data_IF_127163732446
#
_entry.id   IF_127163732446
#
_cell.length_a   1.000
_cell.length_b   1.000
_cell.length_c   1.000
_cell.angle_alpha   90.00
_cell.angle_beta   90.00
_cell.angle_gamma   90.00
#
_symmetry.space_group_name_H-M   'P 1'
#
loop_
_entity.id
_entity.type
_entity.pdbx_description
1 polymer ?
#
# COMPACT_ATOMS: atom_id res chain seq x y z
N UNK A 1 38.20 62.45 -8.68
CA UNK A 1 37.43 61.90 -7.67
C UNK A 1 36.21 60.96 -7.81
N UNK A 2 36.64 60.13 -8.47
CA UNK A 2 35.28 59.17 -8.81
C UNK A 2 34.84 58.41 -7.18
N UNK A 3 33.88 58.26 -6.87
CA UNK A 3 33.29 57.66 -6.55
C UNK A 3 32.27 56.41 -6.84
N UNK A 4 33.35 55.60 -6.50
CA UNK A 4 32.14 54.16 -7.31
C UNK A 4 31.03 53.45 -5.89
N UNK A 5 29.86 53.44 -6.70
CA UNK A 5 29.13 53.03 -5.47
C UNK A 5 28.44 51.78 -5.73
N UNK A 6 28.83 50.88 -4.97
CA UNK A 6 28.48 49.57 -5.37
C UNK A 6 27.28 49.39 -4.95
N UNK A 7 26.69 48.55 -5.58
CA UNK A 7 25.54 48.01 -5.50
C UNK A 7 25.08 46.77 -4.63
N UNK A 8 24.83 46.82 -3.27
CA UNK A 8 24.36 45.83 -2.73
C UNK A 8 23.17 44.64 -3.52
N UNK A 9 22.97 43.74 -4.27
CA UNK A 9 21.83 43.11 -4.63
C UNK A 9 21.51 42.53 -3.87
N UNK A 10 20.08 42.91 -2.46
CA UNK A 10 19.71 42.16 -1.50
C UNK A 10 18.84 40.96 -2.59
N UNK A 11 19.03 40.12 -2.16
CA UNK A 11 18.61 38.52 -3.42
C UNK A 11 17.41 38.37 -1.70
N UNK A 12 16.04 38.71 -2.21
CA UNK A 12 15.10 38.30 -0.87
C UNK A 12 14.93 36.68 -1.49
N UNK A 13 15.27 36.17 -0.78
CA UNK A 13 15.09 34.71 -0.62
C UNK A 13 13.41 34.65 -0.27
N UNK A 14 12.18 34.36 -1.46
CA UNK A 14 10.84 33.83 -0.86
C UNK A 14 11.12 32.89 -0.22
N UNK A 15 10.84 32.89 0.99
CA UNK A 15 11.18 31.27 1.87
C UNK A 15 9.59 30.36 1.38
N UNK A 16 9.60 29.78 0.52
CA UNK A 16 8.76 28.82 0.34
C UNK A 16 8.11 28.29 1.49
N UNK A 17 6.99 28.32 1.80
CA UNK A 17 6.39 27.89 3.41
C UNK A 17 6.52 26.30 3.22
N UNK A 18 7.72 25.95 3.63
CA UNK A 18 8.02 24.29 3.73
C UNK A 18 7.17 24.43 5.08
N UNK A 19 5.91 23.76 5.00
CA UNK A 19 5.47 23.30 6.23
C UNK A 19 6.70 22.53 7.10
N UNK A 20 6.26 22.54 8.78
CA UNK A 20 7.01 22.46 9.31
C UNK A 20 7.57 20.88 9.04
N UNK A 21 9.56 20.84 9.49
CA UNK A 21 9.67 19.17 9.10
C UNK A 21 9.11 18.92 10.24
N UNK A 22 8.59 17.32 9.69
CA UNK A 22 8.29 16.39 11.13
C UNK A 22 8.30 16.23 12.14
N UNK A 23 8.35 16.75 13.48
CA UNK A 23 8.89 16.43 14.66
C UNK A 23 8.98 15.06 15.15
N UNK A 24 10.46 14.49 15.06
CA UNK A 24 9.60 12.92 15.62
C UNK A 24 9.68 12.90 17.37
N UNK A 25 8.65 12.52 17.83
CA UNK A 25 8.12 13.12 19.17
C UNK A 25 8.43 12.10 20.48
N UNK A 26 9.91 11.69 20.05
CA UNK A 26 11.01 11.36 21.31
C UNK A 26 11.78 11.43 21.54
N UNK A 27 12.34 12.55 22.29
CA UNK A 27 13.67 13.42 22.13
C UNK A 27 15.32 12.62 22.98
N UNK A 28 14.50 11.22 23.85
CA UNK A 28 15.14 10.49 24.66
C UNK A 28 15.34 9.08 23.61
N UNK A 29 14.58 8.67 23.10
CA UNK A 29 14.83 7.73 22.29
C UNK A 29 15.87 7.62 21.16
N UNK A 30 16.65 6.53 20.88
CA UNK A 30 18.19 6.70 19.58
C UNK A 30 17.26 6.56 18.29
N UNK A 31 17.07 7.50 17.55
CA UNK A 31 16.65 7.58 16.09
C UNK A 31 16.57 6.27 15.31
N UNK A 32 14.84 5.87 15.66
CA UNK A 32 15.03 4.36 15.20
C UNK A 32 14.41 5.15 13.69
N UNK A 33 13.76 5.98 13.18
CA UNK A 33 14.34 6.36 11.81
C UNK A 33 14.62 8.15 11.78
N UNK A 34 15.18 8.42 10.52
CA UNK A 34 15.81 9.41 10.58
C UNK A 34 15.31 10.03 8.80
N UNK A 35 15.10 11.09 8.87
CA UNK A 35 14.65 11.06 7.34
C UNK A 35 16.21 11.31 6.54
N UNK A 36 15.52 10.27 5.59
CA UNK A 36 16.41 10.50 4.28
C UNK A 36 16.46 11.01 3.04
N UNK A 37 15.08 10.92 3.10
CA UNK A 37 14.71 12.37 2.15
C UNK A 37 13.43 13.00 1.80
N UNK A 38 13.19 14.29 1.88
CA UNK A 38 11.57 14.64 1.85
C UNK A 38 11.41 15.07 0.76
N UNK A 39 10.21 14.25 0.00
CA UNK A 39 9.55 15.22 -1.19
C UNK A 39 8.55 15.76 -1.28
N UNK A 40 8.24 16.63 -1.95
CA UNK A 40 6.78 18.04 -2.09
C UNK A 40 5.84 17.21 -3.21
N UNK A 41 5.23 16.70 -3.33
CA UNK A 41 4.26 16.09 -4.71
C UNK A 41 3.81 17.79 -4.65
N UNK A 42 3.23 18.55 -5.37
CA UNK A 42 2.50 19.36 -5.37
C UNK A 42 1.10 19.38 -6.03
N UNK A 43 0.32 18.34 -4.63
CA UNK A 43 -0.95 18.44 -4.66
C UNK A 43 -1.55 18.92 -3.53
N UNK A 44 -0.69 19.73 -2.59
CA UNK A 44 -1.58 20.62 -1.95
C UNK A 44 -2.22 21.87 -1.94
N UNK A 45 -1.49 22.62 -3.27
CA UNK A 45 -2.11 23.83 -3.78
C UNK A 45 -3.73 23.54 -4.53
N UNK A 46 -3.62 22.40 -5.39
CA UNK A 46 -5.26 21.95 -5.71
C UNK A 46 -6.47 22.04 -4.60
N UNK A 47 -6.11 21.41 -3.54
CA UNK A 47 -6.61 20.86 -2.65
C UNK A 47 -7.09 21.93 -1.82
N UNK A 48 -6.69 23.01 -1.06
CA UNK A 48 -6.81 23.99 -0.63
C UNK A 48 -7.55 25.08 -1.20
N UNK A 49 -8.00 25.38 -2.69
CA UNK A 49 -8.55 25.99 -3.10
C UNK A 49 -10.03 25.69 -3.48
N UNK A 50 -9.96 24.16 -3.02
CA UNK A 50 -11.74 24.35 -2.90
C UNK A 50 -12.50 23.54 -1.89
N UNK A 51 -11.67 23.90 -0.43
CA UNK A 51 -12.60 23.45 0.83
C UNK A 51 -13.02 24.35 1.32
N UNK A 52 -13.99 25.64 1.40
CA UNK A 52 -14.06 26.39 2.50
C UNK A 52 -14.74 26.10 3.49
N UNK A 53 -15.36 24.81 3.57
CA UNK A 53 -16.39 24.39 4.89
C UNK A 53 -16.13 23.39 5.64
N UNK A 54 -15.42 22.18 5.30
CA UNK A 54 -15.21 20.74 5.98
C UNK A 54 -13.43 20.90 6.12
N UNK A 55 -13.48 20.55 7.72
CA UNK A 55 -12.42 19.44 7.54
C UNK A 55 -11.97 18.16 7.41
N UNK A 56 -12.22 18.35 5.93
CA UNK A 56 -11.73 17.07 5.13
C UNK A 56 -10.08 16.75 4.75
N UNK A 57 -9.68 15.34 5.81
CA UNK A 57 -8.13 15.34 5.79
C UNK A 57 -8.44 14.60 4.59
N UNK A 58 -7.76 14.58 3.69
CA UNK A 58 -7.17 14.01 2.48
C UNK A 58 -6.70 12.68 2.77
N UNK A 59 -7.02 11.95 2.31
CA UNK A 59 -6.84 10.61 2.23
C UNK A 59 -5.78 10.15 1.20
N UNK A 60 -4.43 9.42 1.02
CA UNK A 60 -3.62 8.99 0.16
C UNK A 60 -3.18 7.25 0.10
N UNK A 61 -3.84 6.94 -0.69
CA UNK A 61 -4.10 5.70 -1.03
C UNK A 61 -2.50 4.44 -1.59
N UNK A 62 -2.04 5.48 -2.36
CA UNK A 62 -0.82 4.88 -3.07
C UNK A 62 0.62 4.20 -2.55
N UNK A 63 0.55 3.09 -2.65
CA UNK A 63 1.61 2.81 -1.61
C UNK A 63 2.96 3.00 -2.96
N UNK A 64 4.11 3.99 -2.19
CA UNK A 64 5.05 4.53 -2.87
C UNK A 64 5.80 3.13 -3.45
N UNK A 65 6.50 3.22 -4.31
CA UNK A 65 7.64 2.10 -5.21
C UNK A 65 9.12 2.53 -5.55
N UNK A 66 9.95 1.83 -4.87
CA UNK A 66 11.32 2.08 -5.73
C UNK A 66 11.86 1.21 -6.43
N UNK A 67 12.01 1.86 -8.31
CA UNK A 67 12.77 1.23 -9.14
C UNK A 67 14.18 0.59 -8.59
N UNK A 68 14.16 -0.60 -8.28
CA UNK A 68 15.73 -1.09 -7.97
C UNK A 68 17.20 -1.13 -8.85
N UNK A 69 16.73 -0.57 -9.93
CA UNK A 69 17.72 0.02 -11.27
C UNK A 69 18.14 1.15 -10.85
N UNK A 70 17.30 1.93 -10.79
CA UNK A 70 18.00 2.99 -10.31
C UNK A 70 17.73 3.80 -8.93
N UNK A 71 16.95 3.49 -7.89
CA UNK A 71 16.75 3.55 -6.56
C UNK A 71 15.72 5.13 -6.92
N UNK A 72 15.46 5.52 -8.24
CA UNK A 72 14.07 6.16 -7.97
C UNK A 72 12.72 5.59 -7.44
N UNK A 73 11.65 6.97 -6.50
CA UNK A 73 10.78 6.39 -6.18
C UNK A 73 9.47 6.51 -7.27
N UNK A 74 8.71 5.84 -7.57
CA UNK A 74 7.34 6.19 -8.12
C UNK A 74 6.18 5.70 -7.45
N UNK A 75 5.06 6.78 -7.52
CA UNK A 75 4.46 7.40 -6.65
C UNK A 75 2.83 7.89 -7.45
N UNK A 76 2.12 7.54 -7.19
CA UNK A 76 0.84 8.18 -7.85
C UNK A 76 0.13 8.67 -6.38
N UNK A 77 -0.75 9.75 -6.59
CA UNK A 77 -1.58 10.74 -5.54
C UNK A 77 -2.64 10.81 -6.08
N UNK A 78 -3.75 11.49 -5.04
CA UNK A 78 -5.19 11.26 -5.51
C UNK A 78 -5.62 12.87 -6.82
N UNK A 79 -4.33 13.46 -6.73
CA UNK A 79 -4.32 14.96 -7.93
C UNK A 79 -4.55 14.29 -9.36
N UNK A 80 -4.13 12.97 -9.08
CA UNK A 80 -4.66 12.25 -10.92
C UNK A 80 -3.22 12.35 -11.52
N UNK A 81 -1.73 12.54 -10.53
CA UNK A 81 -0.50 12.46 -11.33
C UNK A 81 0.43 10.81 -10.91
N UNK A 82 1.09 10.77 -11.55
CA UNK A 82 2.21 9.54 -11.49
C UNK A 82 3.27 10.18 -11.64
N UNK A 83 3.91 10.49 -10.45
CA UNK A 83 5.76 11.24 -10.24
C UNK A 83 6.42 9.94 -10.39
N UNK A 84 7.81 9.92 -10.67
CA UNK A 84 8.73 9.40 -10.83
C UNK A 84 9.77 10.40 -10.17
N UNK A 85 10.34 10.59 -8.99
CA UNK A 85 11.25 11.06 -8.14
C UNK A 85 12.39 10.62 -7.68
N UNK A 86 13.87 11.35 -7.77
CA UNK A 86 14.78 10.69 -7.37
C UNK A 86 14.94 11.13 -5.64
N UNK A 87 15.86 10.26 -5.05
CA UNK A 87 16.32 10.24 -3.85
C UNK A 87 15.87 11.61 -3.02
N UNK A 88 17.04 12.62 -3.69
CA UNK A 88 17.01 13.53 -3.31
C UNK A 88 15.61 15.04 -3.69
N UNK A 89 14.47 14.46 -4.46
CA UNK A 89 13.12 15.44 -4.44
C UNK A 89 13.07 15.53 -6.22
N UNK A 90 14.17 15.56 -6.64
CA UNK A 90 13.49 15.65 -8.02
C UNK A 90 13.07 15.03 -8.69
N UNK A 91 11.76 15.95 -9.53
CA UNK A 91 10.97 15.07 -10.23
C UNK A 91 11.24 14.50 -11.77
N UNK A 92 11.43 13.68 -12.10
CA UNK A 92 11.97 13.17 -13.05
C UNK A 92 11.04 12.81 -14.65
N UNK A 93 9.91 12.61 -14.29
CA UNK A 93 8.76 12.71 -15.25
C UNK A 93 7.54 12.53 -14.45
N UNK A 94 6.85 12.81 -15.17
CA UNK A 94 5.35 12.76 -14.31
C UNK A 94 4.14 12.58 -15.64
N UNK A 95 3.42 11.93 -15.36
CA UNK A 95 2.03 11.76 -16.10
C UNK A 95 0.77 11.77 -15.21
N UNK A 96 0.20 12.65 -15.75
CA UNK A 96 -1.57 13.54 -15.61
C UNK A 96 -2.40 12.78 -15.99
N UNK A 97 -3.32 12.37 -15.07
CA UNK A 97 -4.54 11.07 -15.94
C UNK A 97 -5.82 11.60 -15.26
N UNK A 98 -7.17 11.51 -15.56
CA UNK A 98 -8.45 12.23 -15.14
C UNK A 98 -8.43 12.03 -14.23
N UNK A 99 -8.24 10.49 -13.16
CA UNK A 99 -9.08 10.28 -11.93
C UNK A 99 -7.80 9.73 -10.94
N UNK A 100 -7.75 10.19 -9.59
CA UNK A 100 -6.72 9.56 -8.69
C UNK A 100 -6.11 8.23 -8.68
N UNK A 101 -5.01 8.30 -7.98
CA UNK A 101 -4.73 6.90 -7.68
C UNK A 101 -4.55 6.18 -6.35
N UNK A 102 -5.68 5.30 -6.76
CA UNK A 102 -5.58 4.25 -5.25
C UNK A 102 -5.03 3.32 -4.66
N UNK A 103 -3.86 3.04 -5.82
CA UNK A 103 -2.96 1.58 -5.39
C UNK A 103 -1.49 1.65 -5.58
N UNK A 104 -0.55 1.46 -5.51
CA UNK A 104 0.94 1.33 -6.11
C UNK A 104 1.06 0.69 -7.13
N UNK A 105 2.50 0.97 -7.54
CA UNK A 105 2.31 0.58 -8.75
C UNK A 105 4.00 -0.80 -8.74
N UNK A 106 3.67 -1.51 -9.67
CA UNK A 106 4.34 -2.33 -10.03
C UNK A 106 5.57 -1.98 -10.52
N UNK A 107 6.83 -2.15 -10.08
CA UNK A 107 7.96 -1.96 -10.97
C UNK A 107 8.84 -3.44 -11.32
N UNK A 108 8.89 -3.84 -12.75
CA UNK A 108 9.57 -5.04 -13.23
C UNK A 108 10.25 -4.60 -14.09
N UNK A 109 12.04 -5.01 -14.99
CA UNK A 109 12.21 -5.09 -16.03
C UNK A 109 12.18 -3.67 -16.44
N UNK A 110 12.41 -2.91 -15.80
CA UNK A 110 12.51 -1.57 -16.33
C UNK A 110 11.42 -0.93 -16.77
N UNK A 111 10.17 -1.68 -16.52
CA UNK A 111 8.44 -0.81 -17.12
C UNK A 111 8.02 -0.49 -15.31
N UNK A 112 6.91 -0.08 -15.71
CA UNK A 112 6.42 0.69 -14.42
C UNK A 112 5.05 0.72 -14.84
N UNK A 113 4.11 -0.59 -14.31
CA UNK A 113 2.70 -1.16 -14.04
C UNK A 113 2.06 -0.28 -13.51
N UNK A 114 0.76 0.69 -14.02
CA UNK A 114 0.46 1.43 -12.82
C UNK A 114 -1.39 1.20 -13.08
N UNK A 115 -2.18 1.00 -12.53
CA UNK A 115 -3.37 0.88 -12.17
C UNK A 115 -3.97 2.62 -11.74
N UNK A 116 -4.75 2.49 -12.40
CA UNK A 116 -5.71 3.98 -12.40
C UNK A 116 -6.92 3.94 -12.11
N UNK A 117 -7.29 5.36 -11.23
CA UNK A 117 -8.74 5.05 -10.68
C UNK A 117 -10.21 5.29 -11.72
N UNK A 118 -8.96 5.88 -12.90
CA UNK A 118 -9.81 5.99 -14.43
C UNK A 118 -10.14 4.71 -14.90
N UNK A 119 -10.08 3.28 -14.79
CA UNK A 119 -9.92 2.47 -14.90
C UNK A 119 -8.89 1.89 -16.24
N UNK A 120 -7.60 2.48 -16.09
CA UNK A 120 -7.13 2.15 -16.97
C UNK A 120 -5.82 1.69 -16.50
N UNK A 121 -4.99 0.53 -16.76
CA UNK A 121 -3.95 0.22 -16.25
C UNK A 121 -3.04 0.91 -17.65
N UNK A 122 -1.61 1.19 -17.10
CA UNK A 122 -0.84 1.59 -18.13
C UNK A 122 0.85 0.69 -18.02
N UNK A 123 1.49 0.63 -18.75
CA UNK A 123 2.48 0.00 -18.58
C UNK A 123 3.60 1.45 -19.17
N UNK A 124 4.53 1.76 -18.06
CA UNK A 124 5.35 3.37 -18.93
C UNK A 124 6.79 2.33 -18.70
N UNK A 125 7.44 2.98 -19.22
CA UNK A 125 9.20 3.13 -19.24
C UNK A 125 10.01 3.87 -17.91
N UNK A 126 10.16 3.21 -17.36
CA UNK A 126 10.17 3.29 -15.38
C UNK A 126 11.76 4.49 -15.90
N UNK A 127 12.20 4.58 -16.48
CA UNK A 127 13.37 5.79 -17.19
C UNK A 127 13.07 7.11 -17.17
N UNK A 128 11.90 6.77 -18.44
CA UNK A 128 11.35 8.04 -19.11
C UNK A 128 9.84 8.68 -18.77
N UNK A 129 8.90 7.27 -18.46
CA UNK A 129 7.70 8.14 -17.88
C UNK A 129 6.79 7.64 -19.25
N UNK A 130 7.68 6.97 -20.55
CA UNK A 130 6.89 7.05 -21.87
C UNK A 130 6.03 5.78 -21.91
N UNK A 131 4.81 6.08 -22.36
CA UNK A 131 3.56 4.92 -22.00
C UNK A 131 4.08 3.75 -23.49
N UNK A 132 4.00 2.63 -22.61
CA UNK A 132 4.39 1.63 -23.84
C UNK A 132 3.16 1.29 -24.25
N UNK A 133 2.08 0.46 -23.63
CA UNK A 133 0.78 0.16 -23.35
C UNK A 133 -0.16 1.09 -22.85
N UNK A 134 -1.74 1.02 -23.18
CA UNK A 134 -2.65 1.26 -22.39
C UNK A 134 -3.50 0.15 -22.30
N UNK A 135 -4.26 -0.49 -21.55
CA UNK A 135 -5.70 -1.10 -21.25
C UNK A 135 -6.67 -0.71 -20.32
N UNK A 136 -7.47 -0.33 -21.21
CA UNK A 136 -8.90 0.16 -20.59
C UNK A 136 -9.69 -1.11 -19.92
N UNK A 137 -9.92 -1.30 -18.50
CA UNK A 137 -10.62 -2.15 -17.71
C UNK A 137 -11.96 -1.99 -17.74
N UNK A 138 -12.56 -0.74 -18.00
CA UNK A 138 -14.00 0.70 -17.77
C UNK A 138 -14.25 0.16 -16.19
N UNK A 139 -13.63 -0.09 -14.94
CA UNK A 139 -13.46 -0.40 -13.78
C UNK A 139 -12.34 0.44 -12.86
N UNK A 140 -12.96 1.14 -11.91
CA UNK A 140 -11.50 1.33 -11.15
C UNK A 140 -10.83 0.49 -10.16
N UNK A 141 -9.76 0.79 -10.76
CA UNK A 141 -8.07 -0.66 -10.64
C UNK A 141 -7.53 0.21 -8.81
N UNK A 142 -8.01 -0.72 -8.12
CA UNK A 142 -7.65 -0.32 -6.50
C UNK A 142 -6.57 -1.25 -5.83
N UNK A 143 -5.81 -1.91 -6.49
CA UNK A 143 -4.53 -2.62 -6.06
C UNK A 143 -3.79 -3.16 -6.82
N UNK A 144 -2.37 -3.19 -5.83
CA UNK A 144 -0.93 -3.00 -6.82
C UNK A 144 -0.90 -4.07 -7.35
N UNK A 145 -0.66 -3.82 -8.87
CA UNK A 145 -0.38 -5.30 -9.70
C UNK A 145 0.27 -5.94 -9.57
N UNK A 146 0.54 -7.14 -9.68
CA UNK A 146 1.43 -8.10 -9.82
C UNK A 146 1.84 -9.09 -10.65
N UNK A 147 3.01 -9.51 -10.80
CA UNK A 147 3.37 -10.51 -12.07
C UNK A 147 3.50 -12.39 -12.08
N UNK A 148 2.85 -12.49 -13.34
CA UNK A 148 2.34 -14.36 -12.87
C UNK A 148 2.77 -14.46 -14.81
N UNK A 149 3.52 -15.52 -15.05
CA UNK A 149 3.46 -15.98 -15.87
C UNK A 149 3.31 -15.28 -17.57
N UNK A 150 4.16 -14.27 -17.23
CA UNK A 150 4.58 -13.04 -18.12
C UNK A 150 3.30 -12.08 -18.17
N UNK A 151 2.17 -12.53 -17.72
CA UNK A 151 0.83 -11.35 -17.07
C UNK A 151 1.22 -10.22 -16.05
N UNK A 152 0.41 -9.31 -16.15
CA UNK A 152 0.30 -8.50 -15.08
C UNK A 152 -1.18 -8.37 -15.06
N UNK A 153 -1.55 -8.94 -13.45
CA UNK A 153 -2.83 -9.13 -12.87
C UNK A 153 -3.19 -8.08 -11.78
N UNK A 154 -4.14 -7.15 -12.08
CA UNK A 154 -5.08 -6.24 -11.45
C UNK A 154 -6.38 -6.46 -10.91
N UNK A 155 -6.80 -5.88 -9.67
CA UNK A 155 -8.40 -6.27 -9.66
C UNK A 155 -8.48 -5.06 -9.37
N UNK A 156 -9.95 -4.80 -9.79
CA UNK A 156 -10.35 -3.80 -9.91
C UNK A 156 -11.66 -3.54 -8.38
N UNK A 157 -12.40 -2.75 -8.07
CA UNK A 157 -13.14 -2.11 -7.34
C UNK A 157 -14.39 -2.82 -7.52
N UNK A 158 -14.95 -3.16 -8.59
CA UNK A 158 -15.97 -4.15 -8.91
C UNK A 158 -15.84 -5.78 -9.03
N UNK A 159 -14.81 -6.31 -8.05
CA UNK A 159 -14.50 -7.73 -7.85
C UNK A 159 -14.00 -8.58 -9.39
N UNK A 160 -12.82 -7.61 -10.01
CA UNK A 160 -12.94 -8.38 -11.29
C UNK A 160 -11.86 -8.37 -11.42
N UNK A 161 -10.91 -9.97 -11.53
CA UNK A 161 -9.35 -9.69 -11.85
C UNK A 161 -8.83 -9.80 -12.87
N UNK A 162 -8.49 -9.06 -13.68
CA UNK A 162 -7.86 -9.09 -15.25
C UNK A 162 -6.12 -9.47 -15.06
N UNK A 163 -6.20 -10.26 -16.25
CA UNK A 163 -4.77 -10.77 -16.50
C UNK A 163 -4.67 -10.26 -17.96
N UNK A 164 -3.19 -9.21 -18.20
CA UNK A 164 -3.15 -8.79 -19.45
C UNK A 164 -1.34 -9.30 -19.60
N UNK A 165 -0.98 -9.07 -21.17
CA UNK A 165 -0.06 -9.57 -21.45
C UNK A 165 0.81 -8.54 -20.94
N UNK A 166 2.20 -8.65 -20.44
CA UNK A 166 2.95 -8.31 -19.98
C UNK A 166 3.85 -7.27 -20.76
N UNK A 167 4.05 -7.62 -22.36
CA UNK A 167 4.61 -6.92 -22.94
C UNK A 167 3.90 -6.19 -24.19
N UNK A 168 2.51 -6.38 -23.99
CA UNK A 168 1.58 -5.64 -25.08
C UNK A 168 0.38 -5.12 -24.69
N UNK A 169 -0.10 -5.45 -23.47
CA UNK A 169 -1.18 -5.00 -22.82
C UNK A 169 -2.30 -5.67 -23.41
N UNK A 170 -2.16 -6.62 -23.86
CA UNK A 170 -3.66 -7.34 -24.56
C UNK A 170 -4.29 -8.50 -23.48
N UNK A 171 -5.46 -8.52 -23.46
CA UNK A 171 -6.20 -9.23 -22.40
C UNK A 171 -6.17 -10.53 -22.94
N UNK A 172 -5.99 -11.12 -22.08
CA UNK A 172 -6.05 -12.89 -21.71
C UNK A 172 -6.83 -13.48 -21.23
N UNK A 173 -6.89 -12.91 -20.18
CA UNK A 173 -8.59 -13.50 -19.03
C UNK A 173 -8.60 -12.88 -18.10
N UNK A 174 -9.90 -13.14 -17.74
CA UNK A 174 -10.21 -12.29 -16.15
C UNK A 174 -11.25 -13.37 -15.64
N UNK A 175 -11.32 -13.07 -14.46
CA UNK A 175 -11.91 -13.82 -13.00
C UNK A 175 -13.21 -12.61 -12.46
N UNK A 176 -14.26 -12.82 -12.48
CA UNK A 176 -15.27 -11.98 -12.12
C UNK A 176 -16.12 -12.58 -10.86
N UNK A 177 -16.59 -12.06 -10.12
CA UNK A 177 -17.64 -12.25 -9.09
C UNK A 177 -18.53 -10.81 -8.66
N UNK A 178 -19.70 -11.78 -8.45
CA UNK A 178 -20.61 -10.73 -8.51
C UNK A 178 -20.38 -10.05 -7.30
N UNK A 179 -20.58 -8.59 -6.61
CA UNK A 179 -20.22 -8.16 -5.40
C UNK A 179 -21.76 -8.11 -4.88
N UNK A 180 -21.71 -8.13 -3.38
CA UNK A 180 -23.30 -8.34 -3.19
C UNK A 180 -23.82 -7.21 -2.53
N UNK A 181 -24.86 -7.28 -2.61
CA UNK A 181 -25.94 -6.47 -2.89
C UNK A 181 -26.10 -5.49 -1.59
N UNK A 182 -24.84 -5.23 -0.62
CA UNK A 182 -24.57 -4.40 0.68
C UNK A 182 -23.71 -3.33 0.20
N UNK A 183 -23.51 -3.30 1.38
CA UNK A 183 -22.23 -2.25 1.87
C UNK A 183 -20.61 -3.43 1.69
N UNK A 184 -20.00 -2.55 0.71
CA UNK A 184 -18.65 -3.41 0.99
C UNK A 184 -17.41 -2.35 1.44
N UNK A 185 -16.53 -3.08 2.27
CA UNK A 185 -15.33 -2.05 2.04
C UNK A 185 -14.25 -1.68 1.17
N UNK A 186 -14.21 -3.20 0.30
CA UNK A 186 -13.30 -2.75 -1.01
C UNK A 186 -13.75 -4.43 -1.98
N UNK A 187 -13.90 -4.28 -2.73
CA UNK A 187 -14.23 -5.17 -4.26
C UNK A 187 -13.38 -6.87 -3.81
N UNK A 188 -12.15 -6.33 -4.23
CA UNK A 188 -10.68 -7.29 -3.98
C UNK A 188 -9.60 -6.94 -3.39
N UNK A 189 -9.18 -8.28 -3.30
CA UNK A 189 -7.25 -8.22 -2.30
C UNK A 189 -6.74 -7.73 -3.71
N UNK A 190 -5.25 -7.27 -3.08
CA UNK A 190 -4.25 -7.63 -3.77
C UNK A 190 -3.91 -9.59 -4.33
N UNK A 191 -3.75 -9.64 -5.27
CA UNK A 191 -3.45 -11.25 -5.61
C UNK A 191 -2.55 -11.38 -4.93
N UNK A 192 -1.75 -12.71 -4.32
CA UNK A 192 -1.21 -12.89 -4.14
C UNK A 192 -0.60 -14.12 -5.19
N UNK A 193 0.57 -14.57 -5.90
CA UNK A 193 1.20 -15.28 -6.96
C UNK A 193 2.02 -16.17 -6.14
N UNK A 194 1.95 -17.73 -6.17
CA UNK A 194 2.97 -18.54 -5.74
C UNK A 194 2.50 -20.01 -6.57
N UNK A 195 3.91 -20.66 -7.28
CA UNK A 195 3.69 -21.48 -8.04
C UNK A 195 2.70 -21.65 -8.96
N UNK A 196 2.53 -20.89 -9.98
CA UNK A 196 1.64 -20.63 -10.98
C UNK A 196 0.34 -20.67 -10.57
N UNK A 197 -0.16 -20.39 -9.46
CA UNK A 197 -1.38 -20.13 -8.76
C UNK A 197 -1.62 -18.81 -8.31
N UNK A 198 -2.80 -18.25 -8.33
CA UNK A 198 -2.59 -17.06 -8.60
C UNK A 198 -4.20 -16.99 -6.82
N UNK A 199 -3.65 -16.65 -6.11
CA UNK A 199 -4.69 -16.62 -4.52
C UNK A 199 -5.52 -14.84 -4.02
N UNK A 200 -6.73 -15.14 -3.48
CA UNK A 200 -6.98 -13.97 -3.47
C UNK A 200 -8.57 -13.57 -2.84
N UNK A 201 -8.93 -12.78 -2.19
CA UNK A 201 -10.50 -12.98 -1.19
C UNK A 201 -11.11 -11.68 -2.18
N UNK A 202 -11.89 -11.91 -1.85
CA UNK A 202 -12.85 -10.95 -2.53
C UNK A 202 -14.19 -10.40 -1.29
N UNK A 203 -15.13 -9.34 -1.53
CA UNK A 203 -15.77 -8.55 -0.59
C UNK A 203 -17.41 -9.51 -0.37
N UNK A 204 -17.85 -10.32 -1.20
CA UNK A 204 -18.61 -11.63 -0.43
C UNK A 204 -18.32 -12.55 -0.10
N UNK A 205 -17.18 -12.23 0.50
CA UNK A 205 -16.90 -13.88 1.61
C UNK A 205 -16.03 -14.54 1.46
N UNK A 206 -15.72 -14.76 -0.27
CA UNK A 206 -15.47 -15.90 -0.94
C UNK A 206 -13.71 -15.72 -0.92
N UNK A 207 -12.55 -16.27 -0.72
CA UNK A 207 -11.52 -17.06 -1.00
C UNK A 207 -11.48 -17.89 -2.04
N UNK A 208 -10.50 -17.24 -3.50
CA UNK A 208 -10.34 -18.24 -4.82
C UNK A 208 -8.56 -18.47 -4.89
N UNK A 209 -8.21 -19.74 -5.17
CA UNK A 209 -7.21 -19.90 -6.01
C UNK A 209 -7.43 -20.28 -7.37
N UNK A 210 -6.72 -19.34 -8.32
CA UNK A 210 -6.84 -19.70 -10.09
C UNK A 210 -5.37 -19.72 -10.52
N UNK A 211 -5.79 -20.81 -11.68
CA UNK A 211 -4.43 -20.98 -12.21
C UNK A 211 -4.17 -19.86 -13.17
N UNK A 212 -3.00 -19.00 -12.65
CA UNK A 212 -2.19 -17.76 -13.46
C UNK A 212 -2.34 -18.33 -14.92
N UNK A 213 -2.06 -19.39 -15.63
CA UNK A 213 -2.20 -19.20 -17.40
C UNK A 213 -3.54 -18.98 -17.56
N UNK A 214 -4.37 -19.36 -17.28
CA UNK A 214 -5.72 -19.55 -17.84
C UNK A 214 -6.96 -18.47 -17.17
N UNK A 215 -6.81 -18.36 -15.68
CA UNK A 215 -7.67 -17.71 -14.72
C UNK A 215 -8.87 -19.03 -14.16
N UNK A 216 -8.87 -20.05 -14.66
CA UNK A 216 -9.43 -20.91 -14.19
C UNK A 216 -9.78 -21.61 -12.68
N UNK A 217 -10.54 -21.47 -12.20
CA UNK A 217 -10.86 -21.46 -10.48
C UNK A 217 -10.41 -23.26 -10.20
N UNK A 218 -9.22 -23.05 -9.38
CA UNK A 218 -8.75 -24.62 -8.34
C UNK A 218 -9.60 -24.72 -7.55
N UNK A 219 -9.81 -23.82 -6.77
CA UNK A 219 -10.72 -23.71 -5.74
C UNK A 219 -11.52 -22.44 -5.66
N UNK A 220 -12.66 -22.16 -4.81
CA UNK A 220 -13.72 -21.28 -4.80
C UNK A 220 -14.06 -21.25 -3.45
N UNK A 221 -14.34 -20.78 -1.90
CA UNK A 221 -14.09 -21.39 -0.73
C UNK A 221 -14.77 -19.99 -0.15
N UNK A 222 -16.44 -20.22 0.24
CA UNK A 222 -17.05 -19.32 1.52
C UNK A 222 -16.18 -19.78 2.59
N UNK A 223 -15.80 -18.24 3.07
CA UNK A 223 -15.16 -17.79 4.42
C UNK A 223 -16.23 -17.26 5.55
N UNK A 224 -17.05 -16.19 4.74
CA UNK A 224 -17.62 -15.17 5.32
C UNK A 224 -18.88 -15.25 4.93
N UNK A 225 -20.21 -15.67 5.79
CA UNK A 225 -21.41 -15.26 4.63
C UNK A 225 -22.58 -13.99 5.97
N UNK A 226 -23.50 -13.54 5.18
CA UNK A 226 -24.12 -12.65 5.64
C UNK A 226 -24.56 -11.67 5.00
N UNK A 227 -25.25 -10.46 5.14
CA UNK A 227 -25.34 -9.64 4.16
C UNK A 227 -24.50 -8.19 4.21
N UNK A 228 -23.85 -8.22 5.17
CA UNK A 228 -22.87 -6.87 5.82
C UNK A 228 -21.49 -6.78 6.32
N UNK A 229 -20.18 -6.73 6.04
CA UNK A 229 -18.92 -6.49 6.27
C UNK A 229 -18.81 -8.32 6.23
N UNK A 230 -18.77 -8.81 5.38
CA UNK A 230 -18.40 -10.21 5.05
C UNK A 230 -16.97 -10.23 4.04
N UNK A 231 -16.94 -8.81 4.19
CA UNK A 231 -15.31 -8.85 2.96
C UNK A 231 -13.89 -9.89 3.49
N UNK A 232 -13.73 -10.37 2.40
CA UNK A 232 -12.27 -11.17 2.75
C UNK A 232 -11.45 -10.05 1.52
N UNK A 233 -10.86 -9.18 1.97
CA UNK A 233 -10.48 -8.49 0.80
C UNK A 233 -8.78 -7.94 1.34
N UNK A 234 -8.67 -8.74 2.58
CA UNK A 234 -6.94 -8.83 3.34
C UNK A 234 -6.18 -9.38 1.81
N UNK A 235 -4.61 -8.32 1.47
CA UNK A 235 -4.03 -9.52 0.69
C UNK A 235 -3.67 -10.70 1.63
N UNK A 236 -3.89 -12.08 0.88
CA UNK A 236 -3.28 -13.53 1.61
C UNK A 236 -1.69 -12.86 1.92
N UNK A 237 -1.57 -14.00 2.58
CA UNK A 237 -0.24 -14.49 2.85
C UNK A 237 0.12 -15.99 3.18
N UNK A 238 1.48 -16.25 3.22
CA UNK A 238 1.67 -17.56 3.72
C UNK A 238 2.25 -17.90 4.35
N UNK A 239 1.65 -19.09 5.50
CA UNK A 239 3.09 -19.42 6.77
C UNK A 239 3.96 -20.22 6.19
N UNK A 240 4.97 -20.51 6.91
CA UNK A 240 6.41 -21.39 6.67
C UNK A 240 5.83 -22.90 6.46
N UNK A 241 4.10 -23.21 6.55
CA UNK A 241 3.85 -24.90 6.32
C UNK A 241 3.64 -24.36 5.11
N UNK A 242 2.84 -23.39 4.41
CA UNK A 242 2.85 -23.45 3.23
C UNK A 242 1.05 -23.08 3.20
N UNK A 243 0.49 -22.75 4.30
CA UNK A 243 -0.48 -22.19 4.52
C UNK A 243 -1.38 -20.79 3.97
N UNK A 244 -2.84 -20.92 3.13
CA UNK A 244 -2.80 -19.64 3.02
C UNK A 244 -3.31 -18.84 4.21
N UNK A 245 -2.75 -17.71 4.42
CA UNK A 245 -3.62 -16.83 5.53
C UNK A 245 -4.57 -15.44 4.82
N UNK A 246 -5.64 -15.40 5.42
CA UNK A 246 -6.50 -14.15 4.98
C UNK A 246 -7.44 -14.10 5.86
N UNK A 247 -7.51 -12.62 6.34
CA UNK A 247 -8.69 -12.31 6.92
C UNK A 247 -9.91 -11.81 6.52
N UNK A 248 -11.21 -12.36 6.96
CA UNK A 248 -12.69 -12.08 6.90
C UNK A 248 -12.31 -10.65 8.16
N UNK A 249 -13.22 -9.46 7.58
CA UNK A 249 -13.55 -8.81 8.45
C UNK A 249 -14.48 -8.72 9.69
N UNK A 250 -15.26 -10.38 9.43
CA UNK A 250 -16.52 -10.52 10.12
C UNK A 250 -16.08 -11.64 10.95
N UNK A 251 -15.05 -12.70 10.51
CA UNK A 251 -15.12 -13.94 10.96
C UNK A 251 -13.40 -14.23 11.46
N UNK A 252 -12.84 -13.26 11.27
CA UNK A 252 -11.44 -12.98 11.89
C UNK A 252 -9.87 -14.31 11.03
N UNK A 253 -9.30 -14.32 11.20
CA UNK A 253 -8.24 -14.70 10.51
C UNK A 253 -8.32 -16.34 10.38
N UNK A 254 -8.09 -17.08 8.94
CA UNK A 254 -8.44 -18.25 8.80
C UNK A 254 -6.68 -18.53 7.98
N UNK A 255 -6.39 -20.35 8.59
CA UNK A 255 -5.28 -20.60 7.52
C UNK A 255 -5.70 -21.67 6.98
N UNK A 256 -5.45 -21.73 5.43
CA UNK A 256 -6.25 -22.49 4.67
C UNK A 256 -5.15 -22.98 3.64
N UNK A 257 -5.59 -24.73 3.21
CA UNK A 257 -4.69 -25.01 3.09
C UNK A 257 -4.21 -24.94 1.61
N UNK A 258 -3.31 -24.36 0.94
CA UNK A 258 -3.32 -23.91 -0.61
C UNK A 258 -3.72 -24.62 -1.57
N UNK A 259 -4.24 -25.77 -1.88
CA UNK A 259 -4.12 -26.56 -2.55
C UNK A 259 -5.44 -27.10 -2.72
N UNK A 260 -6.18 -26.83 -1.60
CA UNK A 260 -7.51 -27.44 -1.75
C UNK A 260 -8.53 -26.01 -0.93
N UNK A 261 -8.17 -25.33 -0.54
CA UNK A 261 -8.78 -24.17 0.12
C UNK A 261 -9.58 -25.00 1.70
N UNK A 262 -9.10 -25.75 2.04
CA UNK A 262 -9.73 -26.46 3.50
C UNK A 262 -9.43 -25.46 4.20
N UNK A 263 -10.23 -25.09 5.36
CA UNK A 263 -9.95 -24.12 6.33
C UNK A 263 -8.97 -25.71 7.81
N UNK A 264 -7.93 -25.14 7.66
CA UNK A 264 -6.97 -25.58 8.68
C UNK A 264 -7.21 -25.36 9.91
N UNK A 265 -7.16 -23.92 10.08
CA UNK A 265 -7.85 -23.31 11.21
C UNK A 265 -8.22 -21.83 11.05
N UNK A 266 -9.39 -21.81 11.99
CA UNK A 266 -9.88 -20.15 12.08
C UNK A 266 -9.72 -19.36 13.64
N UNK A 267 -9.36 -18.61 13.63
CA UNK A 267 -9.19 -17.48 14.58
C UNK A 267 -10.96 -16.78 15.30
N UNK A 268 -11.24 -16.93 16.09
CA UNK A 268 -12.70 -16.06 16.10
C UNK A 268 -12.38 -14.63 16.57
N UNK A 269 -12.75 -13.06 15.59
CA UNK A 269 -12.93 -12.16 16.27
C UNK A 269 -13.26 -11.52 15.03
N UNK A 270 -13.69 -10.02 15.13
CA UNK A 270 -13.99 -9.06 14.12
C UNK A 270 -13.39 -8.12 13.86
N UNK A 271 -13.44 -7.03 12.68
CA UNK A 271 -12.57 -5.85 12.66
C UNK A 271 -10.99 -6.05 11.81
N UNK A 272 -10.73 -7.11 11.62
CA UNK A 272 -9.24 -7.60 11.17
C UNK A 272 -9.58 -7.17 9.03
N UNK A 273 -8.70 -6.34 8.82
CA UNK A 273 -9.21 -5.94 7.31
C UNK A 273 -7.35 -6.57 6.73
N UNK A 274 -6.49 -5.95 7.71
CA UNK A 274 -5.46 -6.26 7.03
C UNK A 274 -4.60 -7.20 7.59
N UNK A 275 -3.31 -8.34 6.99
CA UNK A 275 -2.34 -9.23 7.54
C UNK A 275 -1.43 -9.45 6.46
N UNK A 276 -0.34 -9.02 7.34
CA UNK A 276 1.00 -9.49 6.86
C UNK A 276 1.86 -10.67 7.43
N UNK A 277 2.17 -11.66 7.07
CA UNK A 277 2.53 -12.78 7.42
C UNK A 277 3.98 -13.01 7.34
N UNK A 278 4.58 -12.69 8.47
CA UNK A 278 6.39 -12.71 8.67
C UNK A 278 6.67 -14.27 9.51
N UNK A 279 7.06 -15.52 8.84
CA UNK A 279 7.38 -16.54 9.31
C UNK A 279 6.35 -17.20 10.37
N UNK A 280 6.58 -17.42 11.40
CA UNK A 280 5.61 -17.93 12.18
C UNK A 280 4.75 -16.95 13.14
N UNK A 281 4.76 -15.58 12.47
CA UNK A 281 3.68 -14.83 12.99
C UNK A 281 3.01 -14.07 12.34
N UNK A 282 1.95 -13.76 12.62
CA UNK A 282 0.88 -13.18 11.72
C UNK A 282 0.67 -11.54 11.91
N UNK A 283 1.05 -10.55 11.39
CA UNK A 283 0.34 -9.46 12.10
C UNK A 283 -0.87 -9.14 11.48
N UNK A 284 -1.76 -8.89 11.88
CA UNK A 284 -3.53 -8.62 11.61
C UNK A 284 -4.08 -7.32 12.14
N UNK A 285 -4.09 -6.33 11.26
CA UNK A 285 -4.59 -4.99 11.62
C UNK A 285 -5.99 -4.52 11.17
N UNK A 286 -6.79 -3.85 12.05
CA UNK A 286 -7.80 -4.11 11.81
C UNK A 286 -8.29 -1.84 12.38
N UNK A 287 -9.63 -1.52 12.19
CA UNK A 287 -9.49 0.22 12.41
C UNK A 287 -9.15 0.36 13.93
N UNK A 288 -9.32 -0.59 14.77
CA UNK A 288 -9.19 0.14 16.24
C UNK A 288 -8.13 -0.51 16.70
N UNK A 289 -7.29 -1.67 16.22
CA UNK A 289 -6.45 -2.49 16.51
C UNK A 289 -5.37 -3.02 15.89
N UNK A 290 -4.08 -3.69 16.49
CA UNK A 290 -3.05 -4.60 15.37
C UNK A 290 -3.18 -5.77 16.68
N UNK A 291 -2.81 -6.54 16.13
CA UNK A 291 -2.19 -7.76 16.93
C UNK A 291 -1.23 -8.89 16.11
N UNK A 292 -0.39 -9.69 16.90
CA UNK A 292 0.30 -10.53 16.81
C UNK A 292 -0.27 -11.80 16.56
N UNK A 293 -0.19 -12.83 15.85
CA UNK A 293 -1.13 -14.18 15.94
C UNK A 293 0.02 -15.54 15.72
N UNK A 294 -0.38 -16.41 16.38
CA UNK A 294 0.62 -17.54 15.92
C UNK A 294 0.32 -17.99 14.59
N UNK A 295 1.23 -18.01 13.16
CA UNK A 295 0.98 -19.06 12.14
C UNK A 295 0.32 -20.30 11.81
N UNK A 296 0.64 -20.75 13.24
CA UNK A 296 0.69 -22.40 13.42
C UNK A 296 -1.09 -22.49 13.91
N UNK A 297 -1.16 -21.34 14.96
CA UNK A 297 -2.85 -22.25 15.30
C UNK A 297 -3.51 -20.98 15.82
N UNK A 298 -3.55 -19.72 14.87
CA UNK A 298 -4.21 -18.79 15.08
C UNK A 298 -4.37 -18.13 16.46
N UNK A 299 -3.78 -18.27 17.12
CA UNK A 299 -4.16 -17.64 18.76
C UNK A 299 -3.05 -16.52 18.51
N UNK A 300 -3.57 -15.95 19.70
CA UNK A 300 -2.72 -14.17 19.45
C UNK A 300 -2.04 -14.18 20.59
N UNK A 301 -0.96 -14.02 19.82
CA UNK A 301 0.54 -13.40 21.42
C UNK A 301 0.59 -12.18 21.73
N UNK A 302 -0.18 -11.37 20.60
CA UNK A 302 -0.47 -9.71 21.85
C UNK A 302 -1.22 -9.02 20.54
N UNK A 303 -1.90 -8.62 21.44
CA UNK A 303 -3.10 -7.35 21.00
C UNK A 303 -3.17 -5.65 21.36
N UNK A 304 -2.59 -5.04 20.99
CA UNK A 304 -2.85 -3.63 20.95
C UNK A 304 -3.68 -2.43 20.72
N UNK A 305 -4.47 -1.50 21.46
CA UNK A 305 -5.10 -1.07 20.68
C UNK A 305 -4.56 0.48 19.60
N UNK A 306 -5.10 0.65 18.59
CA UNK A 306 -4.46 1.80 17.68
C UNK A 306 -5.24 3.32 18.41
N UNK A 307 -3.87 4.07 18.48
CA UNK A 307 -4.68 5.42 18.97
C UNK A 307 -5.92 5.67 17.70
N UNK A 308 -5.73 5.79 16.83
CA UNK A 308 -6.55 5.92 15.53
C UNK A 308 -6.91 4.95 14.78
N UNK A 309 -7.97 4.91 13.71
CA UNK A 309 -7.88 4.32 12.58
C UNK A 309 -6.58 3.85 12.14
N UNK A 310 -6.63 2.65 11.51
CA UNK A 310 -5.38 2.11 10.64
C UNK A 310 -5.65 2.42 9.49
N UNK A 311 -4.54 3.00 9.08
CA UNK A 311 -4.34 2.90 7.37
C UNK A 311 -5.01 1.71 6.90
N UNK A 312 -3.99 1.69 5.56
CA UNK A 312 -4.07 0.09 5.30
C UNK A 312 -3.28 -1.22 5.51
N UNK A 313 -2.38 -1.63 4.92
CA UNK A 313 -1.45 -3.05 5.39
C UNK A 313 -0.43 -2.42 6.00
N UNK A 314 -0.18 -2.76 7.31
CA UNK A 314 1.32 -2.83 7.77
C UNK A 314 2.45 -3.14 7.21
N UNK A 315 3.74 -2.90 6.98
CA UNK A 315 4.88 -2.95 6.51
C UNK A 315 6.28 -3.82 7.74
N UNK A 316 7.04 -4.10 6.69
CA UNK A 316 7.98 -4.45 7.77
C UNK A 316 9.53 -4.14 7.42
N UNK A 317 9.56 -3.31 7.93
CA UNK A 317 11.44 -2.63 7.85
C UNK A 317 12.67 -3.00 9.01
N UNK A 318 13.84 -3.65 8.92
CA UNK A 318 14.59 -3.21 9.88
C UNK A 318 14.32 -4.04 10.92
N UNK A 319 13.57 -5.09 11.29
CA UNK A 319 13.50 -5.78 12.40
C UNK A 319 11.52 -5.21 13.21
N UNK A 320 11.46 -3.94 12.52
CA UNK A 320 10.21 -3.39 13.11
C UNK A 320 8.93 -3.52 12.30
N UNK A 321 7.64 -3.82 12.83
CA UNK A 321 6.19 -3.22 12.30
C UNK A 321 5.97 -1.68 11.95
N UNK A 322 5.93 -2.05 10.88
CA UNK A 322 5.63 -0.16 10.44
C UNK A 322 3.73 -0.10 10.79
N UNK A 323 2.96 0.61 11.07
CA UNK A 323 1.40 1.03 11.03
C UNK A 323 1.42 2.12 10.27
N UNK A 324 0.54 2.34 9.63
CA UNK A 324 0.02 3.36 9.01
C UNK A 324 -1.18 3.57 9.99
N UNK A 325 -1.66 4.53 10.27
CA UNK A 325 -2.85 5.71 11.21
C UNK A 325 -3.23 6.87 10.41
N UNK A 326 -4.74 6.47 10.75
CA UNK A 326 -4.97 7.91 10.60
C UNK A 326 -4.31 9.65 10.74
N UNK A 327 -3.16 9.46 11.95
CA UNK A 327 -2.50 10.24 12.48
C UNK A 327 -1.00 10.32 11.99
N UNK A 328 -0.79 9.22 12.10
CA UNK A 328 0.75 8.76 11.90
C UNK A 328 0.99 7.64 11.76
N UNK A 329 2.30 7.54 11.16
CA UNK A 329 2.95 5.78 11.05
C UNK A 329 3.71 5.84 12.68
N UNK A 330 3.19 4.69 12.88
CA UNK A 330 3.65 3.95 14.47
C UNK A 330 4.86 3.00 14.16
N UNK A 331 5.92 2.68 14.78
CA UNK A 331 7.38 1.66 14.40
C UNK A 331 6.77 0.83 15.98
N UNK A 332 6.62 -0.52 15.78
CA UNK A 332 6.07 -1.28 17.02
C UNK A 332 7.68 -2.16 16.50
N UNK A 333 7.44 -2.64 17.85
CA UNK A 333 8.74 -4.12 18.38
C UNK A 333 7.83 -5.08 17.84
N UNK A 334 8.04 -5.85 16.60
CA UNK A 334 6.85 -7.40 16.07
C UNK A 334 6.78 -7.96 17.79
N UNK A 335 7.95 -8.55 18.52
CA UNK A 335 7.76 -9.27 19.63
C UNK A 335 6.85 -9.23 20.56
N UNK A 336 6.81 -7.85 21.25
CA UNK A 336 6.03 -7.04 22.99
C UNK A 336 5.36 -6.74 22.25
N UNK A 337 4.78 -5.88 21.04
CA UNK A 337 3.77 -4.65 20.43
C UNK A 337 3.70 -3.79 20.81
N UNK A 338 4.96 -3.27 21.35
CA UNK A 338 5.41 -1.93 22.34
C UNK A 338 5.67 -0.86 21.15
N UNK A 339 5.05 -0.02 21.01
CA UNK A 339 5.10 1.53 20.18
C UNK A 339 6.55 1.54 20.43
N UNK A 340 7.45 1.46 19.57
CA UNK A 340 8.72 2.35 19.92
C UNK A 340 8.99 3.88 19.76
N UNK A 341 8.53 4.15 18.60
CA UNK A 341 8.53 5.59 18.04
C UNK A 341 7.29 5.42 16.71
N UNK A 342 6.96 7.31 16.85
CA UNK A 342 5.84 7.50 16.10
C UNK A 342 6.16 8.65 15.22
N UNK A 343 6.01 8.59 13.88
CA UNK A 343 6.16 9.15 13.15
C UNK A 343 5.25 10.50 12.60
N UNK A 344 4.81 11.45 12.68
CA UNK A 344 4.07 12.28 12.19
C UNK A 344 4.18 13.30 11.35
N UNK A 345 3.43 13.12 9.57
CA UNK A 345 3.74 14.03 9.27
C UNK A 345 2.82 15.02 8.74
N UNK A 346 2.21 15.22 9.96
CA UNK A 346 0.88 16.67 10.23
C UNK A 346 -0.37 15.86 10.03
N UNK A 347 -0.23 15.11 9.01
CA UNK A 347 -2.12 14.97 8.64
C UNK A 347 -2.30 12.89 8.33
N UNK A 348 -1.37 12.86 9.23
CA UNK A 348 -1.44 11.12 9.49
C UNK A 348 -0.98 10.54 7.71
N UNK A 349 -0.64 8.92 7.72
CA UNK A 349 -0.21 7.91 6.42
C UNK A 349 -1.53 7.25 6.58
N UNK A 350 -2.29 7.19 5.53
CA UNK A 350 -3.05 5.90 5.40
C UNK A 350 -2.04 5.09 4.54
N UNK A 351 -1.77 5.40 3.31
CA UNK A 351 -1.02 4.59 2.10
C UNK A 351 -0.25 3.28 3.09
N UNK A 352 -0.09 2.04 2.77
CA UNK A 352 0.98 1.35 3.15
C UNK A 352 2.43 1.72 2.94
N UNK A 353 3.24 1.95 3.65
CA UNK A 353 4.53 2.27 3.66
C UNK A 353 5.49 0.81 2.13
N UNK A 354 6.04 1.98 1.74
CA UNK A 354 6.89 1.25 0.72
C UNK A 354 8.75 0.92 1.21
N UNK A 355 8.86 -0.17 1.09
CA UNK A 355 10.15 -0.77 1.81
C UNK A 355 10.89 -1.19 0.75
N UNK A 356 12.00 -0.90 0.89
CA UNK A 356 13.36 -1.23 0.33
C UNK A 356 15.17 -1.18 1.46
N UNK A 357 14.93 -2.57 1.65
CA UNK A 357 16.04 -2.59 2.22
C UNK A 357 15.70 -2.40 3.90
N UNK A 358 16.78 -1.03 4.46
CA UNK A 358 16.42 -0.45 5.59
C UNK A 358 15.08 0.55 5.93
N UNK A 359 14.93 1.02 4.38
CA UNK A 359 14.33 2.36 3.72
C UNK A 359 12.94 2.28 4.03
N UNK A 360 12.01 2.84 4.44
CA UNK A 360 10.88 3.22 4.21
C UNK A 360 10.31 4.75 3.77
N UNK A 361 9.61 4.56 2.50
CA UNK A 361 9.14 5.30 1.61
C UNK A 361 7.52 5.64 2.25
N UNK A 362 7.17 7.10 3.04
CA UNK A 362 6.09 6.96 3.13
C UNK A 362 5.21 7.93 2.46
N UNK A 363 4.49 8.00 2.41
CA UNK A 363 3.25 9.20 1.53
C UNK A 363 2.79 9.25 2.56
N UNK A 364 2.74 10.99 3.00
CA UNK A 364 1.60 11.47 3.98
C UNK A 364 0.01 11.67 3.25
N UNK A 365 -0.52 12.06 4.10
CA UNK A 365 -2.10 12.52 3.43
C UNK A 365 -2.08 13.71 3.10
N UNK A 366 -1.00 14.40 3.20
CA UNK A 366 -0.62 15.65 2.51
C UNK A 366 0.08 15.81 1.03
N UNK A 367 0.37 14.69 0.15
CA UNK A 367 1.05 14.34 -0.28
C UNK A 367 2.16 14.77 -0.71
N UNK A 368 3.16 14.32 0.84
CA UNK A 368 4.51 14.45 0.70
C UNK A 368 4.93 12.81 1.24
N UNK A 369 6.16 12.66 -0.16
CA UNK A 369 6.65 11.44 0.44
C UNK A 369 7.82 11.78 1.10
N UNK A 370 7.45 10.89 1.92
CA UNK A 370 9.07 10.37 3.21
C UNK A 370 9.79 9.56 2.74
N UNK A 371 11.24 9.90 2.68
CA UNK A 371 11.89 8.59 2.78
C UNK A 371 12.45 8.54 4.19
N UNK A 372 12.67 7.36 4.87
CA UNK A 372 12.72 6.97 6.43
C UNK A 372 14.06 5.91 6.25
N UNK A 373 15.46 6.20 6.75
CA UNK A 373 16.16 4.81 7.03
C UNK A 373 15.94 4.94 8.66
N UNK A 374 15.37 3.29 8.04
CA UNK A 374 14.67 2.37 9.64
C UNK A 374 15.91 1.54 10.41
N UNK A 375 16.31 1.89 11.69
CA UNK A 375 17.41 1.15 12.38
C UNK A 375 16.49 0.59 13.66
N UNK A 376 16.76 -0.66 13.68
CA UNK A 376 16.26 -1.24 15.09
C UNK A 376 17.54 -1.14 16.21
N UNK A 377 17.44 -0.48 17.48
CA UNK A 377 18.49 -0.36 18.32
C UNK A 377 18.82 -1.66 18.92
N UNK A 378 17.65 -2.89 19.06
CA UNK A 378 17.62 -3.95 19.68
C UNK A 378 18.12 -4.99 18.86
N UNK A 379 18.15 -4.86 17.51
CA UNK A 379 19.19 -5.47 16.64
C UNK A 379 20.34 -6.14 16.80
N UNK A 380 21.40 -5.18 17.94
CA UNK A 380 22.86 -5.52 17.69
C UNK A 380 23.04 -6.40 18.99
#
# INVERSE_FOLDING_TARGET
>A
MIRTASLILTVAVLGSCAGKAPVLSDPFSRELAAPLAVYSIDYWHAMMETSTVMEFVPREFATPAVDPASGRVVVGTRDGVLRSVTIDGRVRWSLVTPAPFYAGVLIRDGVVYSPGGDGVIRALKADTGAVLWTYDCGEELVTVPVMAEGRVLVASQSATLYALDAADGKWVWQYRRTPPAGFILRGASTPVVRDGVVYLGFSDGHAAALDAKTGGAIWDRVLSTGTQFIDVSSTPGFDPAGHLIVASYKDGLFALDAKSGDTVWQSTGSGLAYVLVRGPVIFAAGEDRIGAYSAETGKSIWVMPLPDRAGQQPAFASGLLLVPTGKSLLFIDPVSGKVLRRFDPGKGVTATPGVYGPDALVLSNLGFVYGLHVTNPGAL
#
